data_IF_647834894541
#
_entry.id   IF_647834894541
#
_cell.length_a   1.000
_cell.length_b   1.000
_cell.length_c   1.000
_cell.angle_alpha   90.00
_cell.angle_beta   90.00
_cell.angle_gamma   90.00
#
_symmetry.space_group_name_H-M   'P 1'
#
loop_
_entity.id
_entity.type
_entity.pdbx_description
1 polymer ?
#
# COMPACT_ATOMS: atom_id res chain seq x y z
N UNK A 1 -19.12 3.34 -12.89
CA UNK A 1 -17.93 3.94 -12.60
C UNK A 1 -16.52 3.39 -12.90
N UNK A 2 -16.41 1.86 -12.92
CA UNK A 2 -15.16 1.46 -13.14
C UNK A 2 -14.84 1.19 -14.81
N UNK A 3 -15.96 1.15 -15.43
CA UNK A 3 -16.27 0.70 -16.94
C UNK A 3 -16.82 2.12 -17.76
N UNK A 4 -16.66 3.27 -17.08
CA UNK A 4 -17.53 4.45 -17.55
C UNK A 4 -16.10 5.32 -18.29
N UNK A 5 -16.43 5.68 -19.38
CA UNK A 5 -16.02 6.66 -20.07
C UNK A 5 -15.19 7.38 -19.09
N UNK A 6 -14.08 8.10 -19.77
CA UNK A 6 -12.90 9.21 -18.66
C UNK A 6 -14.08 10.45 -18.06
N UNK A 7 -14.48 11.09 -19.15
CA UNK A 7 -15.53 12.18 -19.23
C UNK A 7 -16.86 11.97 -18.60
N UNK A 8 -17.50 11.01 -18.77
CA UNK A 8 -18.55 10.55 -17.66
C UNK A 8 -17.86 10.46 -16.19
N UNK A 9 -16.99 9.73 -16.14
CA UNK A 9 -16.64 9.81 -14.59
C UNK A 9 -15.86 10.69 -14.03
N UNK A 10 -15.51 11.53 -14.51
CA UNK A 10 -14.99 12.68 -14.27
C UNK A 10 -16.52 13.92 -13.83
N UNK A 11 -17.25 13.46 -14.22
CA UNK A 11 -18.58 14.54 -14.14
C UNK A 11 -19.19 13.11 -12.84
N UNK A 12 -18.86 11.90 -12.94
CA UNK A 12 -19.79 11.40 -11.29
C UNK A 12 -18.53 12.00 -10.16
N UNK A 13 -17.43 11.87 -10.22
CA UNK A 13 -16.78 11.89 -9.52
C UNK A 13 -16.59 13.55 -8.51
N UNK A 14 -16.94 14.64 -9.87
CA UNK A 14 -17.04 15.97 -9.31
C UNK A 14 -18.31 15.70 -8.79
N UNK A 15 -19.22 15.77 -9.07
CA UNK A 15 -20.65 15.78 -9.09
C UNK A 15 -20.58 15.56 -7.03
N UNK A 16 -20.16 13.88 -6.75
CA UNK A 16 -19.88 13.24 -5.74
C UNK A 16 -19.54 14.24 -4.77
N UNK A 17 -17.82 14.70 -5.12
CA UNK A 17 -16.97 15.43 -4.01
C UNK A 17 -17.80 16.81 -4.10
N UNK A 18 -18.46 17.63 -4.89
CA UNK A 18 -19.07 18.77 -4.43
C UNK A 18 -20.34 18.45 -3.30
N UNK A 19 -20.82 17.73 -3.32
CA UNK A 19 -21.82 16.83 -2.39
C UNK A 19 -21.25 16.87 -0.55
N UNK A 20 -20.43 15.69 -1.06
CA UNK A 20 -19.39 16.01 0.34
C UNK A 20 -18.75 17.21 0.68
N UNK A 21 -18.44 18.00 -0.53
CA UNK A 21 -17.69 18.98 0.47
C UNK A 21 -19.08 20.13 1.10
N UNK A 22 -20.27 20.05 0.47
CA UNK A 22 -21.13 20.79 0.30
C UNK A 22 -21.69 20.65 2.14
N UNK A 23 -22.00 19.28 2.38
CA UNK A 23 -22.06 18.58 3.68
C UNK A 23 -21.27 18.41 4.55
N UNK A 24 -19.94 18.25 4.63
CA UNK A 24 -18.91 18.47 5.99
C UNK A 24 -19.02 19.23 6.77
N UNK A 25 -19.04 18.72 7.75
CA UNK A 25 -19.18 19.31 9.04
C UNK A 25 -17.32 19.13 9.47
N UNK A 26 -16.62 19.15 8.70
CA UNK A 26 -15.01 19.28 8.77
C UNK A 26 -14.51 20.53 8.86
N UNK A 27 -14.10 21.06 9.99
CA UNK A 27 -14.05 22.39 10.45
C UNK A 27 -12.17 22.48 9.95
N UNK A 28 -11.25 21.71 9.52
CA UNK A 28 -10.55 21.19 9.18
C UNK A 28 -10.32 21.19 7.94
N UNK A 29 -11.07 20.67 7.39
CA UNK A 29 -11.13 20.66 5.29
C UNK A 29 -12.14 22.04 5.10
N UNK A 30 -12.64 22.42 5.85
CA UNK A 30 -13.32 23.51 5.38
C UNK A 30 -11.80 24.74 5.47
N UNK A 31 -11.15 24.96 6.51
CA UNK A 31 -10.40 25.44 6.56
C UNK A 31 -9.46 25.58 5.20
N UNK A 32 -9.43 24.72 4.77
CA UNK A 32 -8.01 24.09 3.93
C UNK A 32 -8.79 24.43 2.77
N UNK A 33 -10.28 24.14 2.67
CA UNK A 33 -10.80 24.68 1.18
C UNK A 33 -10.71 26.44 1.51
N UNK A 34 -11.25 26.95 2.24
CA UNK A 34 -10.75 28.74 2.28
C UNK A 34 -9.46 29.23 1.70
N UNK A 35 -8.43 28.03 2.12
CA UNK A 35 -7.32 28.69 2.23
C UNK A 35 -6.49 28.69 0.42
N UNK A 36 -7.42 27.58 -0.27
CA UNK A 36 -7.23 27.24 -1.44
C UNK A 36 -8.57 28.15 -2.62
N UNK A 37 -9.28 28.74 -2.07
CA UNK A 37 -10.58 29.78 -2.38
C UNK A 37 -11.47 28.65 -3.13
N UNK A 38 -11.21 27.45 -2.79
CA UNK A 38 -12.21 26.42 -3.26
C UNK A 38 -13.48 26.28 -2.16
N UNK A 39 -14.92 26.05 -3.24
CA UNK A 39 -16.31 26.28 -2.50
C UNK A 39 -16.50 24.80 -3.44
N UNK A 40 -18.03 24.32 -2.63
CA UNK A 40 -18.55 23.49 -4.16
C UNK A 40 -19.08 24.14 -5.29
N UNK A 41 -19.37 25.26 -5.64
CA UNK A 41 -19.47 26.15 -6.61
C UNK A 41 -18.50 26.04 -7.52
N UNK A 42 -17.48 26.68 -6.68
CA UNK A 42 -15.96 26.97 -7.89
C UNK A 42 -15.63 25.39 -8.30
N UNK A 43 -15.98 24.30 -7.64
CA UNK A 43 -15.35 23.39 -7.96
C UNK A 43 -16.10 23.17 -9.09
N UNK A 44 -15.01 23.34 -10.83
CA UNK A 44 -15.86 22.95 -11.91
C UNK A 44 -14.77 21.72 -12.60
N UNK A 45 -13.82 21.34 -11.79
CA UNK A 45 -12.78 20.06 -12.40
C UNK A 45 -12.69 19.92 -11.17
N UNK A 46 -11.77 18.58 -10.93
CA UNK A 46 -11.29 17.13 -10.13
C UNK A 46 -10.41 18.14 -10.16
N UNK A 47 -9.25 18.69 -10.97
CA UNK A 47 -7.92 19.10 -11.00
C UNK A 47 -7.94 20.24 -10.18
N UNK A 48 -8.97 20.98 -10.00
CA UNK A 48 -9.13 22.48 -8.83
C UNK A 48 -8.62 22.47 -7.55
N UNK A 49 -8.53 20.78 -7.30
CA UNK A 49 -8.08 20.81 -5.97
C UNK A 49 -6.47 20.75 -5.75
N UNK A 50 -6.02 20.72 -7.25
CA UNK A 50 -4.45 20.89 -7.05
C UNK A 50 -4.03 21.87 -6.05
N UNK A 51 -5.02 22.94 -6.36
CA UNK A 51 -4.74 24.50 -5.50
C UNK A 51 -4.42 23.97 -4.11
N UNK A 52 -5.10 22.75 -3.44
CA UNK A 52 -5.36 22.53 -1.52
C UNK A 52 -3.82 21.89 -1.58
N UNK A 53 -3.35 22.56 -0.78
CA UNK A 53 -2.15 22.20 -0.36
C UNK A 53 -2.45 20.37 -0.14
N UNK A 54 -1.37 19.57 -0.15
CA UNK A 54 -1.16 18.19 0.34
C UNK A 54 -1.30 18.12 1.73
N UNK A 55 -2.32 16.99 2.25
CA UNK A 55 -2.24 16.92 4.07
C UNK A 55 -1.57 15.39 3.82
N UNK A 56 -0.46 15.76 4.85
CA UNK A 56 0.69 14.39 4.78
C UNK A 56 0.02 13.55 6.04
N UNK A 57 0.06 12.34 5.70
CA UNK A 57 -0.26 11.74 7.00
C UNK A 57 0.47 11.41 8.44
N UNK A 58 1.41 12.20 8.05
CA UNK A 58 2.29 12.76 9.01
C UNK A 58 1.83 13.96 10.40
N UNK A 59 1.12 14.95 9.27
CA UNK A 59 0.73 15.80 10.30
C UNK A 59 -0.63 15.55 11.29
N UNK A 60 -1.24 14.47 10.33
CA UNK A 60 -2.63 13.79 11.42
C UNK A 60 -2.44 14.18 12.86
N UNK A 61 -1.32 13.39 13.55
CA UNK A 61 -1.07 13.15 14.78
C UNK A 61 -0.86 14.73 15.34
N UNK A 62 -0.24 15.47 14.89
CA UNK A 62 -0.33 17.03 15.16
C UNK A 62 -1.67 17.88 15.43
N UNK A 63 -2.49 17.73 14.54
CA UNK A 63 -3.81 18.18 14.28
C UNK A 63 -4.56 17.45 15.15
N UNK A 64 -4.90 15.96 15.20
CA UNK A 64 -5.46 15.44 16.42
C UNK A 64 -5.38 15.65 17.81
N UNK A 65 -3.92 15.65 18.13
CA UNK A 65 -3.16 16.33 19.47
C UNK A 65 -3.86 17.16 19.53
N UNK A 66 -3.99 18.50 18.64
CA UNK A 66 -4.18 19.82 19.19
C UNK A 66 -6.05 19.89 19.08
N UNK A 67 -7.05 19.10 18.74
CA UNK A 67 -8.08 19.24 19.35
C UNK A 67 -8.62 17.43 19.29
N UNK A 68 -7.83 16.47 20.73
CA UNK A 68 -8.67 15.35 20.39
C UNK A 68 -10.25 15.14 20.30
N UNK A 69 -10.78 13.77 19.71
CA UNK A 69 -9.81 12.74 19.15
C UNK A 69 -9.46 12.75 17.58
N UNK A 70 -10.00 13.29 16.69
CA UNK A 70 -10.36 13.44 15.37
C UNK A 70 -9.83 14.91 14.61
N UNK A 71 -9.13 16.34 15.73
CA UNK A 71 -8.44 17.35 15.28
C UNK A 71 -9.29 18.14 14.19
N UNK A 72 -11.03 17.92 14.22
CA UNK A 72 -11.62 18.50 13.66
C UNK A 72 -12.01 18.27 11.87
N UNK A 73 -11.06 16.54 11.66
CA UNK A 73 -11.18 15.78 10.52
C UNK A 73 -12.48 15.47 10.11
N UNK A 74 -13.37 15.05 11.16
CA UNK A 74 -14.38 14.49 10.54
C UNK A 74 -15.39 15.10 9.97
N UNK A 75 -15.84 14.49 8.75
CA UNK A 75 -16.94 15.36 7.96
C UNK A 75 -18.27 15.32 8.60
N UNK A 76 -18.62 14.46 9.78
CA UNK A 76 -19.78 14.18 10.33
C UNK A 76 -19.81 14.25 11.79
N UNK A 77 -21.06 14.42 12.90
CA UNK A 77 -21.10 13.96 14.20
C UNK A 77 -19.92 12.57 14.66
N UNK A 78 -19.77 12.74 15.90
CA UNK A 78 -19.03 11.81 16.46
C UNK A 78 -19.81 10.76 16.35
N UNK A 79 -21.14 10.91 16.83
CA UNK A 79 -22.29 10.22 17.19
C UNK A 79 -22.38 8.77 16.01
N UNK A 80 -21.67 9.27 15.15
CA UNK A 80 -21.73 8.75 13.69
C UNK A 80 -21.06 7.20 13.43
N UNK A 81 -20.06 7.94 14.12
CA UNK A 81 -18.71 7.01 14.37
C UNK A 81 -18.69 5.88 15.14
N UNK A 82 -18.60 4.76 14.27
CA UNK A 82 -19.00 2.81 14.94
C UNK A 82 -18.15 1.92 15.13
N UNK A 83 -16.55 2.54 15.43
CA UNK A 83 -14.91 2.49 15.80
C UNK A 83 -14.26 3.68 15.15
N UNK A 84 -13.38 3.78 16.71
CA UNK A 84 -12.22 4.52 16.57
C UNK A 84 -10.92 3.39 16.99
N UNK A 85 -10.27 3.58 16.10
CA UNK A 85 -8.91 2.85 15.85
C UNK A 85 -7.84 3.60 16.31
N UNK A 86 -6.55 3.00 16.46
CA UNK A 86 -5.43 3.59 16.81
C UNK A 86 -4.30 3.25 16.23
N UNK A 87 -3.78 3.80 14.71
CA UNK A 87 -2.53 3.54 14.30
C UNK A 87 -1.39 3.76 14.97
N UNK A 88 -0.43 3.10 14.80
CA UNK A 88 1.39 3.23 14.92
C UNK A 88 1.19 5.31 14.67
N UNK A 89 2.15 5.68 15.34
CA UNK A 89 1.98 7.32 15.10
C UNK A 89 0.58 8.12 16.19
N UNK A 90 0.52 7.15 17.32
CA UNK A 90 -1.26 7.56 17.84
C UNK A 90 -1.84 8.34 16.83
N UNK A 91 -2.12 7.72 15.54
CA UNK A 91 -3.25 8.48 15.03
C UNK A 91 -4.53 7.82 14.63
N UNK A 92 -5.30 7.89 15.25
CA UNK A 92 -6.70 7.86 15.64
C UNK A 92 -7.72 7.62 14.15
N UNK A 93 -7.93 6.95 13.37
CA UNK A 93 -8.72 6.33 12.42
C UNK A 93 -10.42 6.06 12.72
N UNK A 94 -11.06 7.06 12.23
CA UNK A 94 -12.77 6.51 12.45
C UNK A 94 -12.87 5.41 11.64
N UNK A 95 -14.13 4.45 11.78
CA UNK A 95 -14.77 3.91 11.26
C UNK A 95 -16.56 4.78 11.49
N UNK A 96 -16.98 4.71 9.82
CA UNK A 96 -18.36 5.53 9.95
C UNK A 96 -19.80 4.51 9.51
N UNK A 97 -20.63 4.26 9.31
CA UNK A 97 -21.85 3.25 8.90
C UNK A 97 -21.49 3.16 7.76
N UNK A 98 -21.77 1.94 7.36
CA UNK A 98 -21.76 1.00 6.42
C UNK A 98 -21.20 -0.17 6.22
N UNK A 99 -21.95 -1.05 5.95
CA UNK A 99 -21.85 -2.97 5.29
C UNK A 99 -20.09 -2.80 4.98
N UNK A 100 -19.44 -1.98 3.87
CA UNK A 100 -18.50 -2.05 3.97
C UNK A 100 -17.44 -0.16 3.44
N UNK A 101 -17.69 -0.33 4.72
CA UNK A 101 -17.08 1.60 4.94
C UNK A 101 -15.89 1.67 4.27
N UNK A 102 -14.75 0.42 4.13
CA UNK A 102 -13.39 0.99 3.31
C UNK A 102 -13.59 0.27 2.51
N UNK A 103 -14.55 -0.19 1.90
CA UNK A 103 -14.81 -0.21 0.34
C UNK A 103 -13.82 -1.31 -0.30
N UNK A 104 -13.48 -2.65 0.07
CA UNK A 104 -12.99 -4.22 -0.08
C UNK A 104 -13.58 -4.76 -0.72
N UNK A 105 -14.91 -4.45 -0.94
CA UNK A 105 -15.84 -5.48 -1.65
C UNK A 105 -15.39 -5.56 -2.95
N UNK A 106 -14.89 -5.14 -4.23
CA UNK A 106 -14.82 -4.90 -5.57
C UNK A 106 -13.08 -5.11 -5.79
N UNK A 107 -12.67 -5.61 -4.76
CA UNK A 107 -11.51 -5.82 -4.74
C UNK A 107 -11.33 -7.36 -4.69
N UNK A 108 -12.23 -7.99 -3.23
CA UNK A 108 -12.33 -9.07 -3.28
C UNK A 108 -13.10 -10.02 -4.71
N UNK A 109 -13.94 -9.03 -5.50
CA UNK A 109 -14.28 -9.75 -6.68
C UNK A 109 -13.35 -9.73 -7.63
N UNK A 110 -12.80 -8.92 -7.68
CA UNK A 110 -11.51 -9.10 -9.32
C UNK A 110 -10.57 -9.72 -8.20
N UNK A 111 -10.55 -10.53 -6.92
CA UNK A 111 -10.13 -11.24 -6.47
C UNK A 111 -10.43 -12.47 -7.05
N UNK A 112 -11.34 -13.08 -7.42
CA UNK A 112 -12.30 -14.48 -7.73
C UNK A 112 -12.62 -14.52 -6.25
N UNK A 113 -12.82 -13.86 -5.39
CA UNK A 113 -13.47 -14.22 -4.29
C UNK A 113 -15.32 -13.83 -5.11
N UNK A 114 -16.10 -14.87 -4.32
CA UNK A 114 -17.42 -14.73 -4.44
C UNK A 114 -18.52 -15.37 -3.12
N UNK A 115 -20.09 -14.49 -2.90
CA UNK A 115 -20.66 -15.38 -2.13
C UNK A 115 -20.88 -16.50 -1.77
N UNK A 116 -20.04 -16.60 -0.51
CA UNK A 116 -20.56 -18.05 -0.07
C UNK A 116 -18.90 -18.73 -0.09
N UNK A 117 -18.12 -18.10 -0.22
CA UNK A 117 -16.73 -18.36 0.16
C UNK A 117 -16.49 -18.49 1.57
N UNK A 118 -15.85 -19.19 2.18
CA UNK A 118 -15.02 -19.14 3.44
C UNK A 118 -13.60 -18.66 3.29
N UNK A 119 -13.51 -17.62 4.05
CA UNK A 119 -12.64 -16.74 3.94
C UNK A 119 -11.69 -16.36 5.58
N UNK A 120 -10.54 -16.99 5.30
CA UNK A 120 -9.82 -16.54 7.05
C UNK A 120 -9.36 -15.03 6.82
N UNK A 121 -9.76 -14.36 7.70
CA UNK A 121 -8.74 -13.31 8.04
C UNK A 121 -7.64 -13.28 8.85
N UNK A 122 -6.35 -13.06 7.93
CA UNK A 122 -5.26 -13.37 8.72
C UNK A 122 -4.38 -11.64 9.03
N UNK A 123 -5.19 -10.51 9.21
CA UNK A 123 -4.96 -9.49 9.92
C UNK A 123 -5.37 -9.18 11.51
N UNK A 124 -4.66 -8.53 12.08
CA UNK A 124 -4.67 -7.92 13.10
C UNK A 124 -6.18 -7.49 13.65
N UNK A 125 -7.04 -8.33 14.92
CA UNK A 125 -7.98 -7.46 15.08
C UNK A 125 -8.25 -6.56 16.25
N UNK A 126 -6.78 -6.13 16.89
CA UNK A 126 -7.06 -5.57 17.93
C UNK A 126 -7.08 -3.59 17.53
N UNK A 127 -6.21 -2.77 17.80
CA UNK A 127 -6.37 -1.36 18.29
C UNK A 127 -6.28 -0.83 16.63
N UNK A 128 -5.80 -1.50 15.71
CA UNK A 128 -5.44 -1.13 14.13
C UNK A 128 -6.76 -1.94 13.23
N UNK A 129 -6.82 -1.57 12.15
CA UNK A 129 -8.19 -1.03 11.45
C UNK A 129 -8.32 -2.22 10.40
N UNK A 130 -7.15 -2.79 10.27
CA UNK A 130 -7.00 -4.22 8.89
C UNK A 130 -7.68 -5.21 9.09
N UNK A 131 -7.96 -6.02 10.44
CA UNK A 131 -8.70 -6.85 10.59
C UNK A 131 -10.02 -7.07 10.34
N UNK A 132 -10.30 -6.13 10.86
CA UNK A 132 -12.45 -5.09 10.59
C UNK A 132 -12.71 -4.80 9.23
N UNK A 133 -11.76 -4.19 8.65
CA UNK A 133 -11.78 -3.87 7.28
C UNK A 133 -11.84 -4.69 6.15
N UNK A 134 -11.08 -5.74 6.53
CA UNK A 134 -11.16 -6.28 5.46
C UNK A 134 -12.46 -7.94 5.71
N UNK A 135 -12.57 -7.86 7.10
CA UNK A 135 -13.70 -8.80 7.47
C UNK A 135 -14.91 -7.78 6.95
N UNK A 136 -15.08 -7.00 6.87
CA UNK A 136 -16.00 -5.99 6.50
C UNK A 136 -16.16 -6.04 5.22
N UNK A 137 -15.33 -6.00 4.42
CA UNK A 137 -15.73 -5.83 2.70
C UNK A 137 -16.00 -7.48 2.49
N UNK A 138 -15.23 -8.61 3.11
CA UNK A 138 -15.82 -9.94 2.43
C UNK A 138 -17.31 -10.26 2.98
N UNK A 139 -17.44 -9.91 4.45
CA UNK A 139 -18.94 -9.80 4.47
C UNK A 139 -19.80 -9.40 3.97
N UNK A 140 -19.87 -8.11 3.22
CA UNK A 140 -20.36 -7.27 2.17
C UNK A 140 -20.70 -8.22 1.06
N UNK A 141 -19.42 -8.90 0.76
CA UNK A 141 -19.32 -9.71 -0.66
C UNK A 141 -20.37 -11.03 -0.18
N UNK A 142 -20.47 -11.43 1.02
CA UNK A 142 -21.85 -12.18 0.92
C UNK A 142 -20.80 -14.16 1.31
N UNK A 143 -19.09 -13.42 2.24
CA UNK A 143 -18.13 -14.59 2.60
C UNK A 143 -18.23 -15.04 4.11
N UNK A 144 -18.26 -16.53 4.58
CA UNK A 144 -18.41 -16.15 5.96
C UNK A 144 -16.69 -16.39 6.05
N UNK A 145 -16.50 -15.08 6.96
CA UNK A 145 -15.38 -15.16 7.61
C UNK A 145 -14.88 -15.98 8.83
N UNK A 146 -13.58 -15.68 8.79
CA UNK A 146 -12.41 -16.70 10.01
C UNK A 146 -11.54 -15.76 10.42
N UNK A 147 -12.10 -14.98 11.32
CA UNK A 147 -11.16 -13.99 12.15
C UNK A 147 -10.62 -14.48 12.91
N UNK A 148 -9.31 -15.06 12.41
CA UNK A 148 -8.46 -16.07 12.73
C UNK A 148 -7.19 -15.27 12.95
N UNK A 149 -6.96 -14.00 12.75
CA UNK A 149 -5.82 -12.72 13.57
C UNK A 149 -4.76 -13.50 12.38
N UNK A 150 -3.42 -12.86 13.81
CA UNK A 150 -2.13 -13.76 13.41
C UNK A 150 -1.93 -14.19 14.94
N UNK A 151 -0.72 -15.37 14.33
CA UNK A 151 -0.46 -16.12 15.03
C UNK A 151 -0.66 -17.64 15.42
N UNK A 152 -0.48 -18.58 16.45
CA UNK A 152 -0.97 -19.87 16.48
C UNK A 152 -1.05 -20.31 15.02
N UNK A 153 0.09 -20.36 13.86
CA UNK A 153 -0.52 -21.30 12.96
C UNK A 153 -0.65 -22.47 12.93
N UNK A 154 -0.67 -23.08 13.74
CA UNK A 154 -0.86 -24.64 13.79
C UNK A 154 -2.70 -24.95 14.04
N UNK A 155 -3.21 -23.81 14.90
CA UNK A 155 -4.59 -23.53 14.97
C UNK A 155 -5.30 -22.93 13.83
N UNK A 156 -4.33 -22.12 13.25
CA UNK A 156 -4.91 -21.81 11.43
C UNK A 156 -4.93 -22.57 10.25
N UNK A 157 -3.93 -23.62 10.54
CA UNK A 157 -3.89 -24.26 9.64
C UNK A 157 -5.33 -26.01 10.30
N UNK A 158 -5.22 -26.25 11.06
CA UNK A 158 -6.02 -26.85 11.41
C UNK A 158 -7.73 -26.62 11.33
N UNK A 159 -8.13 -25.05 10.89
CA UNK A 159 -9.08 -24.41 11.14
C UNK A 159 -9.25 -24.44 9.58
N UNK A 160 -8.46 -24.38 8.47
CA UNK A 160 -7.92 -23.75 7.14
C UNK A 160 -8.63 -25.41 7.11
N UNK A 161 -8.18 -26.78 7.48
CA UNK A 161 -8.62 -27.88 6.84
C UNK A 161 -9.97 -28.55 7.49
N UNK A 162 -10.23 -28.01 8.75
CA UNK A 162 -11.83 -28.41 8.97
C UNK A 162 -12.63 -27.32 8.51
N UNK A 163 -12.60 -26.30 8.52
CA UNK A 163 -13.68 -25.71 7.41
C UNK A 163 -13.51 -25.82 6.42
N UNK A 164 -12.74 -25.93 5.52
CA UNK A 164 -12.83 -26.13 4.22
C UNK A 164 -12.21 -24.87 3.67
N UNK A 165 -11.99 -23.56 4.05
CA UNK A 165 -11.94 -22.64 3.73
C UNK A 165 -11.48 -22.73 2.37
N UNK A 166 -11.87 -21.69 1.53
CA UNK A 166 -11.49 -21.74 0.39
C UNK A 166 -10.95 -20.42 -0.16
N UNK A 167 -11.20 -19.17 0.83
CA UNK A 167 -9.94 -17.68 0.89
C UNK A 167 -9.43 -17.34 1.40
N UNK A 168 -8.18 -16.69 1.43
CA UNK A 168 -7.22 -16.76 2.12
C UNK A 168 -7.62 -14.70 1.77
N UNK A 169 -7.13 -14.43 2.95
CA UNK A 169 -7.24 -12.83 2.61
C UNK A 169 -6.38 -12.08 4.55
N UNK A 170 -4.99 -11.71 3.99
CA UNK A 170 -3.83 -11.44 4.57
C UNK A 170 -2.23 -11.01 4.17
N UNK A 171 -1.77 -10.87 4.76
CA UNK A 171 0.07 -10.96 4.30
C UNK A 171 0.16 -12.06 3.28
N UNK A 172 1.03 -12.01 2.35
CA UNK A 172 1.74 -12.58 1.24
C UNK A 172 2.42 -13.77 1.96
N UNK A 173 3.62 -13.03 2.50
CA UNK A 173 4.10 -14.03 3.57
C UNK A 173 4.22 -15.02 4.11
N UNK A 174 3.29 -14.20 5.20
CA UNK A 174 1.93 -14.88 5.96
C UNK A 174 1.34 -16.21 5.51
N UNK A 175 0.77 -16.02 4.38
CA UNK A 175 0.09 -17.24 3.64
C UNK A 175 1.30 -17.97 2.92
N UNK A 176 2.27 -18.08 2.54
CA UNK A 176 3.76 -18.84 2.55
C UNK A 176 3.99 -19.36 3.58
N UNK A 177 4.07 -19.28 4.60
CA UNK A 177 4.91 -19.64 5.28
C UNK A 177 3.33 -20.46 6.21
N UNK A 178 1.90 -20.35 6.44
CA UNK A 178 0.83 -21.26 6.59
C UNK A 178 1.19 -22.41 5.00
N UNK A 179 1.34 -22.11 4.08
CA UNK A 179 1.05 -23.11 2.88
C UNK A 179 2.70 -24.14 3.27
N UNK A 180 3.27 -23.48 3.54
CA UNK A 180 4.65 -24.35 3.82
C UNK A 180 4.73 -25.10 5.01
N UNK A 181 3.79 -24.58 6.00
CA UNK A 181 3.43 -25.26 7.46
C UNK A 181 2.76 -26.43 7.41
N UNK A 182 1.91 -26.11 6.40
CA UNK A 182 0.54 -27.19 6.11
C UNK A 182 1.00 -28.45 5.11
N UNK A 183 1.86 -28.24 4.52
CA UNK A 183 2.76 -28.99 3.17
C UNK A 183 3.65 -29.86 4.26
N UNK A 184 4.70 -29.39 4.95
CA UNK A 184 5.25 -29.70 6.27
C UNK A 184 4.97 -31.14 7.00
N UNK A 185 3.34 -30.36 7.20
CA UNK A 185 2.64 -31.60 8.50
C UNK A 185 1.41 -32.71 7.46
N UNK A 186 1.35 -32.77 5.98
CA UNK A 186 0.65 -33.46 5.14
C UNK A 186 -0.42 -32.76 5.05
N UNK A 187 -1.21 -31.59 5.48
CA UNK A 187 -2.54 -31.21 5.56
C UNK A 187 -2.92 -30.73 4.65
N UNK A 188 -3.30 -31.07 4.02
CA UNK A 188 -4.13 -30.44 2.39
C UNK A 188 -5.18 -29.47 2.47
N UNK A 189 -5.09 -28.35 2.09
CA UNK A 189 -5.68 -27.01 2.27
C UNK A 189 -6.59 -26.80 1.02
N UNK A 190 -7.99 -26.26 1.11
CA UNK A 190 -8.68 -26.11 0.38
C UNK A 190 -9.19 -24.93 -0.60
N UNK A 191 -7.99 -23.92 -0.01
CA UNK A 191 -7.55 -22.50 -0.46
C UNK A 191 -7.61 -22.60 -2.39
N UNK A 192 -8.57 -21.47 -2.71
CA UNK A 192 -8.85 -21.54 -4.48
C UNK A 192 -8.38 -19.88 -4.67
N UNK A 193 -8.43 -19.13 -4.15
CA UNK A 193 -8.21 -17.95 -3.94
C UNK A 193 -7.36 -16.92 -2.78
N UNK A 194 -6.88 -16.10 -3.13
CA UNK A 194 -5.98 -15.74 -1.87
C UNK A 194 -5.99 -13.85 -2.72
N UNK A 195 -6.35 -13.09 -1.78
CA UNK A 195 -6.36 -11.68 -1.56
C UNK A 195 -5.06 -10.88 -0.77
N UNK A 196 -4.49 -10.39 -1.19
CA UNK A 196 -3.23 -9.82 -0.01
C UNK A 196 -2.79 -8.52 -0.13
N UNK A 197 -2.82 -8.15 0.81
CA UNK A 197 -1.76 -6.32 1.09
C UNK A 197 -1.20 -6.52 2.30
N UNK A 198 -0.85 -5.01 2.32
CA UNK A 198 0.27 -4.56 3.66
C UNK A 198 1.82 -4.77 3.73
N UNK A 199 1.91 -5.25 2.47
CA UNK A 199 3.67 -5.76 2.32
C UNK A 199 3.45 -5.97 0.71
N UNK A 200 4.59 -5.69 -0.13
CA UNK A 200 4.70 -6.23 -1.16
C UNK A 200 4.63 -7.56 -1.73
N UNK A 201 4.01 -8.38 -2.75
CA UNK A 201 4.20 -9.39 -3.47
C UNK A 201 5.03 -9.73 -4.56
N UNK A 202 6.61 -10.11 -3.86
CA UNK A 202 7.36 -9.93 -5.25
C UNK A 202 6.57 -11.34 -6.29
N UNK A 203 7.18 -11.11 -7.51
CA UNK A 203 6.95 -12.35 -8.33
C UNK A 203 7.40 -13.34 -7.87
N UNK A 204 7.96 -13.63 -7.87
CA UNK A 204 8.97 -14.76 -7.02
C UNK A 204 7.70 -15.78 -5.95
N UNK A 205 7.47 -14.99 -5.40
CA UNK A 205 6.48 -15.33 -3.99
C UNK A 205 4.80 -15.47 -4.78
N UNK A 206 4.47 -14.88 -5.61
CA UNK A 206 3.42 -14.69 -6.59
C UNK A 206 3.52 -16.21 -7.23
N UNK A 207 4.70 -16.59 -7.98
CA UNK A 207 4.67 -17.45 -8.42
C UNK A 207 4.79 -19.19 -7.88
N UNK A 208 5.68 -18.85 -6.34
CA UNK A 208 5.37 -20.22 -5.48
C UNK A 208 4.08 -20.39 -4.50
N UNK A 209 2.91 -19.64 -4.77
CA UNK A 209 2.05 -19.18 -4.25
C UNK A 209 0.74 -19.86 -5.78
N UNK A 210 1.10 -19.42 -6.78
CA UNK A 210 0.36 -20.01 -7.84
C UNK A 210 0.57 -21.37 -8.43
N UNK A 211 1.61 -22.06 -7.74
CA UNK A 211 2.24 -23.26 -8.30
C UNK A 211 1.75 -24.49 -7.45
N UNK A 212 0.69 -23.70 -6.10
CA UNK A 212 -0.05 -24.40 -5.56
C UNK A 212 -1.34 -24.67 -5.95
N UNK A 213 -1.82 -23.87 -6.75
CA UNK A 213 -2.82 -23.87 -7.47
C UNK A 213 -3.99 -22.97 -7.26
N UNK A 214 -3.52 -22.15 -5.95
CA UNK A 214 -4.11 -20.44 -5.62
C UNK A 214 -3.79 -19.42 -6.44
N UNK A 215 -5.19 -18.84 -6.81
CA UNK A 215 -5.11 -17.57 -7.47
C UNK A 215 -4.99 -16.66 -6.43
N UNK A 216 -3.76 -15.62 -6.78
CA UNK A 216 -3.18 -14.85 -5.61
C UNK A 216 -3.11 -13.32 -6.34
N UNK A 217 -3.81 -12.47 -5.52
CA UNK A 217 -4.08 -10.97 -6.41
C UNK A 217 -3.88 -10.03 -4.85
N UNK A 218 -3.46 -9.00 -4.92
CA UNK A 218 -2.76 -7.38 -4.34
C UNK A 218 -3.61 -6.55 -4.40
N UNK A 219 -4.06 -5.86 -3.23
CA UNK A 219 -4.78 -4.60 -2.50
C UNK A 219 -3.51 -4.07 -2.31
N UNK A 220 -3.92 -2.59 -2.38
CA UNK A 220 -2.94 -1.23 -1.61
C UNK A 220 -4.16 -0.35 -1.04
N UNK A 221 -4.36 -0.02 -0.04
CA UNK A 221 -5.13 1.08 0.85
C UNK A 221 -4.53 1.48 2.39
N UNK A 222 -4.31 2.26 2.61
CA UNK A 222 -4.36 2.53 4.42
C UNK A 222 -5.36 1.98 5.41
N UNK A 223 -4.97 2.12 6.70
CA UNK A 223 -6.30 2.78 7.75
C UNK A 223 -6.79 3.87 7.27
N UNK A 224 -6.20 4.77 7.12
CA UNK A 224 -7.41 6.32 7.06
C UNK A 224 -8.33 6.18 5.57
N UNK A 225 -7.75 5.83 4.69
CA UNK A 225 -9.00 5.62 3.63
C UNK A 225 -9.75 4.39 2.76
N UNK A 226 -8.76 3.11 3.24
CA UNK A 226 -9.53 2.02 3.17
C UNK A 226 -8.83 1.44 1.52
N UNK A 227 -9.78 1.21 1.08
CA UNK A 227 -9.35 0.74 -0.53
C UNK A 227 -9.08 1.90 -1.06
N UNK A 228 -7.86 1.89 -1.51
CA UNK A 228 -7.06 2.92 -2.77
C UNK A 228 -7.16 2.32 -4.26
N UNK A 229 -6.43 0.98 -4.26
CA UNK A 229 -6.12 0.22 -5.64
C UNK A 229 -6.15 -1.67 -5.06
N UNK A 230 -6.13 -1.84 -6.75
CA UNK A 230 -6.46 -3.74 -6.63
C UNK A 230 -6.17 -3.94 -7.73
N UNK A 231 -5.68 -5.28 -7.32
CA UNK A 231 -5.13 -5.84 -9.35
C UNK A 231 -6.44 -6.63 -9.70
N UNK A 232 -6.47 -6.85 -11.08
CA UNK A 232 -7.68 -7.56 -11.64
C UNK A 232 -7.09 -8.56 -12.03
N UNK A 233 -7.66 -9.87 -12.64
CA UNK A 233 -7.08 -10.75 -13.30
C UNK A 233 -6.08 -10.98 -14.20
N UNK A 234 -6.03 -9.35 -15.00
CA UNK A 234 -4.27 -9.22 -15.85
C UNK A 234 -2.62 -9.05 -15.38
N UNK A 235 -3.07 -9.23 -13.69
CA UNK A 235 -1.79 -9.18 -12.82
C UNK A 235 -0.99 -7.88 -13.71
N UNK A 236 -1.21 -7.19 -14.24
CA UNK A 236 -0.06 -5.64 -14.56
C UNK A 236 -1.11 -4.66 -13.87
N UNK A 237 -0.98 -4.21 -12.68
CA UNK A 237 -0.92 -3.03 -11.90
C UNK A 237 -2.13 -3.40 -11.02
N UNK A 238 -2.58 -2.18 -10.41
CA UNK A 238 -4.02 -2.37 -9.59
C UNK A 238 -4.67 -1.05 -10.06
N UNK A 239 -5.62 -1.26 -10.50
CA UNK A 239 -6.93 0.07 -10.81
C UNK A 239 -7.17 0.72 -9.55
N UNK A 240 -6.72 1.76 -9.85
CA UNK A 240 -7.70 2.39 -8.59
C UNK A 240 -9.26 2.71 -8.58
N UNK A 241 -9.61 2.39 -7.34
CA UNK A 241 -10.81 2.26 -6.77
C UNK A 241 -11.73 3.44 -7.23
N UNK A 242 -12.52 3.11 -8.43
CA UNK A 242 -13.23 4.07 -9.12
C UNK A 242 -14.40 5.41 -8.94
N UNK A 243 -14.22 5.32 -7.25
CA UNK A 243 -15.15 6.48 -6.48
C UNK A 243 -13.75 7.24 -5.14
N UNK A 244 -12.52 7.33 -5.90
CA UNK A 244 -11.51 7.41 -5.63
C UNK A 244 -10.47 9.08 -6.34
N UNK A 245 -10.22 9.37 -6.25
CA UNK A 245 -9.32 10.38 -7.18
C UNK A 245 -8.18 10.47 -6.03
N UNK A 246 -6.85 9.65 -7.13
CA UNK A 246 -5.37 9.64 -7.02
C UNK A 246 -4.55 10.31 -7.95
N UNK A 247 -3.68 10.76 -7.28
CA UNK A 247 -2.65 11.48 -8.40
C UNK A 247 -1.48 10.84 -7.86
N UNK A 248 -0.01 11.30 -8.49
CA UNK A 248 1.30 10.86 -8.48
C UNK A 248 1.78 12.15 -8.53
N UNK A 249 1.75 12.74 -6.83
CA UNK A 249 2.58 14.22 -6.95
C UNK A 249 3.65 14.10 -6.83
N UNK A 250 4.97 15.51 -7.15
CA UNK A 250 5.98 15.84 -7.12
C UNK A 250 6.50 16.10 -5.30
N UNK A 251 7.24 15.31 -4.76
CA UNK A 251 7.34 15.14 -3.42
C UNK A 251 7.84 16.52 -2.68
N UNK A 252 8.46 17.65 -3.44
CA UNK A 252 8.94 18.97 -3.31
C UNK A 252 8.03 20.02 -3.74
N UNK A 253 7.02 20.01 -4.69
CA UNK A 253 6.12 21.09 -5.51
C UNK A 253 4.50 20.28 -5.06
N UNK A 254 4.72 19.63 -4.50
CA UNK A 254 3.19 19.01 -4.20
C UNK A 254 2.08 18.96 -5.65
N UNK A 255 2.94 19.11 -6.75
CA UNK A 255 1.62 19.29 -8.30
C UNK A 255 1.79 17.76 -8.42
N UNK A 256 0.65 17.31 -9.12
CA UNK A 256 0.71 16.20 -10.04
C UNK A 256 1.53 16.45 -11.05
N UNK A 257 2.23 15.01 -11.29
CA UNK A 257 3.59 14.73 -12.11
C UNK A 257 2.63 14.13 -13.35
N UNK A 258 3.53 14.23 -14.76
CA UNK A 258 3.13 13.19 -15.70
C UNK A 258 2.79 12.01 -15.21
N UNK A 259 1.67 11.17 -16.61
CA UNK A 259 1.54 9.51 -16.12
C UNK A 259 2.60 8.93 -16.65
N UNK A 260 3.85 7.36 -15.74
CA UNK A 260 4.60 6.92 -16.21
C UNK A 260 5.88 7.81 -14.76
N UNK A 261 5.63 8.33 -14.88
CA UNK A 261 6.85 9.45 -13.76
C UNK A 261 6.45 8.66 -12.28
N UNK A 262 7.47 8.53 -11.44
CA UNK A 262 7.47 8.37 -9.87
C UNK A 262 7.19 9.65 -8.99
N UNK A 263 6.40 9.17 -8.13
CA UNK A 263 5.96 10.68 -6.74
C UNK A 263 4.95 10.01 -6.00
N UNK A 264 4.96 10.71 -5.16
CA UNK A 264 3.48 10.75 -4.07
C UNK A 264 2.42 10.05 -4.40
N UNK A 265 1.61 9.16 -4.24
CA UNK A 265 0.33 8.61 -3.45
C UNK A 265 0.09 9.57 -3.20
N UNK A 266 -0.99 10.78 -3.76
CA UNK A 266 -1.95 11.64 -2.81
C UNK A 266 -3.60 11.33 -3.58
N UNK A 267 -4.51 11.16 -2.38
CA UNK A 267 -5.60 10.53 -2.53
C UNK A 267 -6.42 11.42 -2.06
N UNK A 268 -7.48 11.30 -2.85
CA UNK A 268 -8.83 12.07 -2.23
C UNK A 268 -10.15 10.97 -2.01
N UNK A 269 -10.55 10.55 -1.27
CA UNK A 269 -11.47 9.37 -0.69
C UNK A 269 -12.80 10.24 -0.81
N UNK A 270 -13.94 9.72 -1.80
CA UNK A 270 -15.21 10.01 -1.94
C UNK A 270 -15.80 9.36 -0.74
N UNK A 271 -15.23 9.88 1.12
CA UNK A 271 -15.84 9.50 1.87
C UNK A 271 -16.41 10.79 2.58
N UNK A 272 -17.78 10.83 3.11
CA UNK A 272 -18.57 12.19 3.83
C UNK A 272 -17.87 11.94 5.26
N UNK A 273 -17.47 10.84 5.98
CA UNK A 273 -16.92 10.90 7.48
C UNK A 273 -15.86 11.18 7.47
N UNK A 274 -15.02 10.97 6.19
CA UNK A 274 -13.48 11.30 7.26
C UNK A 274 -13.27 11.86 5.70
N UNK A 275 -13.12 12.46 5.44
CA UNK A 275 -12.91 13.56 3.83
C UNK A 275 -11.52 14.34 3.91
N UNK A 276 -10.38 13.05 3.78
CA UNK A 276 -9.09 13.52 3.70
C UNK A 276 -8.92 14.10 1.95
N UNK A 277 -9.57 15.36 2.01
CA UNK A 277 -8.66 16.02 0.73
C UNK A 277 -7.49 16.22 0.21
N UNK A 278 -6.44 15.51 -1.13
CA UNK A 278 -5.63 15.56 -1.08
C UNK A 278 -4.58 15.20 -0.29
N UNK A 279 -4.94 13.93 0.23
CA UNK A 279 -4.23 13.01 1.52
C UNK A 279 -3.12 12.48 0.84
N UNK A 280 -1.67 12.94 1.13
CA UNK A 280 -0.43 12.31 0.79
C UNK A 280 -0.56 10.77 1.92
N UNK A 281 -0.19 9.56 1.21
CA UNK A 281 -0.43 8.40 2.01
C UNK A 281 1.38 8.26 2.15
N UNK A 282 2.25 9.22 1.62
CA UNK A 282 3.86 9.26 2.49
C UNK A 282 4.14 7.89 1.04
N UNK A 283 3.66 7.05 0.37
CA UNK A 283 3.78 5.84 -0.74
C UNK A 283 4.15 6.71 -1.82
N UNK A 284 5.13 5.63 -2.56
CA UNK A 284 5.47 6.08 -3.75
C UNK A 284 4.73 4.85 -4.79
N UNK A 285 4.45 5.77 -6.18
CA UNK A 285 4.34 5.08 -7.29
C UNK A 285 4.18 5.51 -8.31
N UNK A 286 3.73 4.85 -9.57
CA UNK A 286 4.24 5.25 -10.70
C UNK A 286 1.96 5.09 -11.24
N UNK A 287 1.29 6.39 -11.72
CA UNK A 287 0.41 5.87 -12.79
C UNK A 287 0.35 5.97 -13.83
N UNK A 288 -0.45 4.52 -14.25
CA UNK A 288 -0.63 4.58 -15.34
C UNK A 288 -2.04 4.77 -15.99
N UNK A 289 -2.37 5.34 -17.24
CA UNK A 289 -3.66 5.53 -18.01
C UNK A 289 -3.69 4.38 -19.45
N UNK A 290 -2.63 3.80 -19.42
CA UNK A 290 -2.80 2.49 -20.52
C UNK A 290 -4.03 1.70 -20.25
N UNK A 291 -4.60 1.36 -21.47
CA UNK A 291 -5.67 0.30 -21.33
C UNK A 291 -5.70 -1.16 -20.70
N UNK A 292 -6.42 -1.42 -20.24
CA UNK A 292 -6.22 -2.80 -19.02
C UNK A 292 -6.99 -3.95 -20.38
N UNK A 293 -6.25 -5.17 -20.43
CA UNK A 293 -7.44 -5.93 -21.31
C UNK A 293 -8.46 -6.33 -20.21
N UNK A 294 -8.61 -6.22 -19.04
CA UNK A 294 -9.72 -6.48 -18.37
C UNK A 294 -11.13 -5.81 -18.54
N UNK A 295 -10.79 -4.51 -19.10
CA UNK A 295 -11.83 -3.91 -19.57
C UNK A 295 -12.18 -2.15 -18.65
N UNK A 296 -11.77 -2.56 -17.35
CA UNK A 296 -11.69 -1.32 -16.47
C UNK A 296 -11.23 -0.06 -17.10
N UNK A 297 -11.63 0.62 -16.93
CA UNK A 297 -10.83 1.68 -17.42
C UNK A 297 -10.39 3.07 -16.25
N UNK A 298 -10.69 2.45 -15.25
CA UNK A 298 -9.82 3.63 -14.48
C UNK A 298 -8.35 3.11 -14.18
N UNK A 299 -7.47 4.28 -14.10
CA UNK A 299 -5.96 4.37 -14.03
C UNK A 299 -5.60 3.43 -13.31
N UNK A 300 -4.31 3.11 -13.19
CA UNK A 300 -3.68 1.88 -12.52
C UNK A 300 -2.30 2.06 -11.89
N UNK A 301 -2.03 2.07 -10.50
CA UNK A 301 -0.54 1.73 -9.84
C UNK A 301 -0.04 1.20 -9.94
N UNK A 302 1.66 1.41 -10.74
CA UNK A 302 2.07 0.33 -11.38
C UNK A 302 3.32 -0.03 -9.57
N UNK A 303 2.40 -0.67 -8.98
CA UNK A 303 3.25 -0.94 -7.72
C UNK A 303 3.57 0.28 -6.99
N UNK A 304 3.61 -0.82 -5.52
CA UNK A 304 4.50 0.86 -4.38
C UNK A 304 5.82 0.66 -4.49
N UNK A 305 6.63 1.81 -4.74
CA UNK A 305 8.27 1.92 -5.24
C UNK A 305 8.70 2.18 -3.59
N UNK A 306 7.93 1.92 -2.62
CA UNK A 306 8.39 2.27 -1.11
C UNK A 306 7.96 3.39 -0.59
N UNK A 307 8.25 4.13 0.57
CA UNK A 307 7.77 4.97 1.14
C UNK A 307 8.89 6.59 1.12
N UNK A 308 8.30 7.57 1.39
CA UNK A 308 8.62 9.12 1.61
C UNK A 308 8.95 8.55 3.00
N UNK A 309 10.48 9.43 2.85
CA UNK A 309 11.09 9.26 4.48
C UNK A 309 12.58 8.12 4.57
N UNK A 310 11.79 6.70 4.08
CA UNK A 310 12.75 5.81 4.27
C UNK A 310 13.71 6.21 2.93
N UNK A 311 13.58 7.36 2.40
CA UNK A 311 15.08 7.23 1.05
C UNK A 311 16.31 7.86 2.06
N UNK A 312 17.41 7.51 2.36
CA UNK A 312 18.39 8.08 2.94
C UNK A 312 19.06 9.15 2.16
N UNK A 313 19.43 10.20 2.55
CA UNK A 313 20.17 10.71 2.36
C UNK A 313 21.86 9.88 2.49
N UNK A 314 22.67 9.84 1.03
CA UNK A 314 23.78 9.85 0.87
C UNK A 314 24.32 10.66 0.15
N UNK A 315 25.42 11.55 0.42
CA UNK A 315 26.49 12.39 -0.35
C UNK A 315 25.29 13.34 -1.42
N UNK A 316 24.05 14.17 -0.88
CA UNK A 316 23.26 14.76 -1.70
C UNK A 316 22.28 13.85 -2.61
N UNK A 317 22.29 12.42 -2.52
CA UNK A 317 21.44 12.12 -3.52
C UNK A 317 20.22 11.15 -2.16
N UNK A 318 18.97 11.30 -2.28
CA UNK A 318 18.17 10.25 -1.27
C UNK A 318 18.30 8.91 -2.34
N UNK A 319 18.37 8.12 -1.58
CA UNK A 319 18.73 6.33 -1.91
C UNK A 319 17.29 6.16 -0.70
N UNK A 320 16.23 5.16 -1.51
CA UNK A 320 15.52 4.83 -1.71
C UNK A 320 15.74 2.78 -1.59
N UNK A 321 15.15 2.41 -0.50
CA UNK A 321 15.08 0.77 -0.97
C UNK A 321 14.70 -0.07 -2.16
N UNK A 322 13.57 0.91 -2.71
CA UNK A 322 13.13 0.26 -4.13
C UNK A 322 14.67 0.42 -5.25
N UNK A 323 15.25 1.30 -5.01
CA UNK A 323 16.42 1.52 -5.90
C UNK A 323 17.53 0.24 -6.03
N UNK A 324 17.51 -0.11 -4.74
CA UNK A 324 17.95 -1.39 -4.42
C UNK A 324 17.28 -2.70 -4.98
N UNK A 325 16.61 -2.60 -5.25
CA UNK A 325 15.62 -3.79 -5.57
C UNK A 325 16.13 -3.60 -6.85
N UNK A 326 15.74 -2.38 -7.84
CA UNK A 326 16.17 -2.41 -9.57
C UNK A 326 17.41 -3.12 -9.35
N UNK A 327 18.45 -2.43 -8.69
CA UNK A 327 19.37 -3.29 -8.94
C UNK A 327 19.87 -4.26 -9.07
N UNK A 328 19.20 -5.36 -8.12
CA UNK A 328 18.94 -6.56 -7.82
C UNK A 328 18.11 -7.47 -8.73
N UNK A 329 16.86 -6.96 -9.37
CA UNK A 329 16.29 -7.51 -10.43
C UNK A 329 16.90 -7.96 -11.51
N UNK A 330 16.40 -9.06 -11.74
CA UNK A 330 17.30 -9.88 -12.66
C UNK A 330 18.92 -10.29 -12.56
N UNK A 331 19.50 -10.37 -11.46
CA UNK A 331 20.48 -11.40 -10.89
C UNK A 331 20.25 -12.32 -10.27
N UNK A 332 20.19 -13.68 -11.07
CA UNK A 332 19.52 -14.51 -10.01
C UNK A 332 20.69 -15.31 -9.42
N UNK A 333 22.04 -14.82 -9.50
CA UNK A 333 23.32 -15.37 -7.98
C UNK A 333 22.84 -14.59 -7.38
N UNK A 334 22.18 -13.73 -7.04
CA UNK A 334 22.18 -13.06 -5.87
C UNK A 334 21.04 -13.37 -4.89
N UNK A 335 21.01 -14.00 -3.79
CA UNK A 335 20.21 -14.85 -3.18
C UNK A 335 19.35 -13.55 -1.85
N UNK A 336 19.83 -12.44 -1.82
CA UNK A 336 19.79 -11.51 -1.03
C UNK A 336 20.75 -10.61 -0.33
N UNK A 337 20.64 -9.41 0.07
CA UNK A 337 21.61 -7.89 -0.24
C UNK A 337 20.90 -7.33 1.09
N UNK A 338 21.89 -6.49 1.72
CA UNK A 338 21.25 -5.41 2.79
C UNK A 338 22.35 -4.53 2.25
N UNK A 339 22.00 -3.09 2.57
CA UNK A 339 22.75 -2.40 2.15
C UNK A 339 22.38 -1.12 3.64
N UNK A 340 23.71 -0.54 4.12
CA UNK A 340 24.08 0.21 5.28
C UNK A 340 24.42 1.59 4.74
N UNK A 341 24.22 3.00 5.49
CA UNK A 341 24.64 4.40 5.11
C UNK A 341 25.41 4.34 6.00
N UNK A 342 27.30 4.85 6.36
CA UNK A 342 27.97 4.74 6.81
C UNK A 342 28.44 5.91 6.68
N UNK A 343 29.40 6.76 8.17
CA UNK A 343 30.08 8.05 8.02
C UNK A 343 31.37 7.67 8.13
N UNK A 344 32.86 8.07 6.96
CA UNK A 344 33.91 7.64 7.20
C UNK A 344 34.41 8.83 7.13
N UNK A 345 35.40 9.40 8.12
CA UNK A 345 36.07 10.70 7.94
C UNK A 345 34.93 12.01 7.61
N UNK A 346 34.18 12.08 8.32
CA UNK A 346 33.07 13.05 7.39
C UNK A 346 32.53 12.82 5.94
N UNK A 347 32.78 11.81 5.71
CA UNK A 347 31.87 11.08 4.12
C UNK A 347 31.05 10.32 4.42
N UNK A 348 29.92 10.08 3.80
CA UNK A 348 29.00 9.37 3.84
C UNK A 348 29.46 8.00 2.49
N UNK A 349 29.00 7.29 3.04
CA UNK A 349 29.39 5.83 2.37
C UNK A 349 28.03 4.74 2.29
N UNK A 350 27.76 4.59 1.21
CA UNK A 350 26.66 3.61 0.96
C UNK A 350 27.56 2.21 0.62
N UNK A 351 27.41 0.91 1.55
CA UNK A 351 27.62 -0.12 2.09
C UNK A 351 26.95 -1.08 0.89
N UNK A 352 26.96 -1.53 0.40
CA UNK A 352 25.86 -3.09 -0.12
C UNK A 352 26.75 -4.22 0.23
N UNK A 353 26.07 -4.86 1.22
CA UNK A 353 26.45 -6.43 1.31
C UNK A 353 25.82 -7.26 0.72
N UNK A 354 26.42 -8.65 -0.36
CA UNK A 354 25.45 -9.02 -1.26
C UNK A 354 25.55 -10.77 -0.62
N UNK A 355 24.62 -11.85 -0.60
CA UNK A 355 24.93 -13.10 -0.09
C UNK A 355 24.48 -13.95 -1.54
N UNK A 356 25.85 -14.65 -2.20
CA UNK A 356 24.62 -15.36 -3.77
C UNK A 356 25.25 -16.67 -3.77
N UNK A 357 24.87 -17.39 -4.54
CA UNK A 357 24.80 -19.03 -4.38
C UNK A 357 26.28 -19.28 -5.05
N UNK A 358 26.87 -18.46 -6.16
CA UNK A 358 28.12 -18.33 -6.56
C UNK A 358 28.22 -17.21 -6.70
N UNK A 359 29.39 -16.59 -5.99
CA UNK A 359 29.75 -15.36 -5.67
C UNK A 359 31.30 -15.19 -6.36
N UNK A 360 31.65 -13.87 -7.43
CA UNK A 360 32.85 -13.88 -7.91
C UNK A 360 33.06 -12.36 -7.63
N UNK A 361 34.49 -12.08 -8.11
CA UNK A 361 34.76 -10.61 -8.48
C UNK A 361 33.67 -9.88 -10.06
N UNK A 362 33.50 -10.98 -10.86
CA UNK A 362 32.55 -10.87 -11.86
C UNK A 362 31.54 -10.11 -11.32
N UNK A 363 30.53 -11.00 -10.61
CA UNK A 363 29.42 -10.40 -9.93
C UNK A 363 29.77 -9.39 -9.00
N UNK A 364 30.21 -9.07 -8.27
CA UNK A 364 30.89 -8.03 -7.39
C UNK A 364 30.63 -6.89 -8.53
N UNK A 365 31.21 -6.42 -10.05
CA UNK A 365 31.31 -5.72 -10.47
C UNK A 365 30.29 -5.69 -11.12
N UNK A 366 29.69 -6.85 -12.05
CA UNK A 366 28.17 -6.24 -12.17
C UNK A 366 27.35 -5.44 -11.13
N UNK A 367 27.28 -5.94 -10.13
CA UNK A 367 26.41 -5.51 -9.17
C UNK A 367 26.60 -3.83 -8.89
N UNK A 368 27.95 -3.78 -8.77
CA UNK A 368 28.64 -2.32 -8.38
C UNK A 368 28.05 -1.54 -9.76
N UNK A 369 28.78 -1.74 -11.13
CA UNK A 369 27.83 -1.10 -11.97
C UNK A 369 26.34 -0.66 -12.26
N UNK A 370 25.59 -1.70 -12.04
CA UNK A 370 24.16 -1.47 -11.56
C UNK A 370 23.82 0.06 -10.73
N UNK A 371 23.90 -0.67 -9.50
CA UNK A 371 24.22 0.57 -8.48
C UNK A 371 24.96 2.28 -8.94
N UNK A 372 26.00 1.89 -9.60
CA UNK A 372 26.11 3.43 -9.95
C UNK A 372 25.11 3.83 -10.96
N UNK A 373 24.59 2.99 -11.94
CA UNK A 373 23.74 3.12 -12.84
C UNK A 373 22.10 3.67 -12.85
N UNK A 374 21.74 2.83 -11.43
CA UNK A 374 20.61 3.26 -10.94
C UNK A 374 20.47 4.38 -9.75
N UNK A 375 21.40 4.49 -8.92
CA UNK A 375 21.89 5.35 -8.03
C UNK A 375 22.46 6.33 -7.81
N UNK A 376 23.05 6.45 -9.43
CA UNK A 376 24.25 7.58 -9.72
C UNK A 376 25.04 8.24 -8.81
N UNK A 377 25.69 6.70 -7.58
CA UNK A 377 26.07 6.64 -6.79
C UNK A 377 27.23 5.75 -6.86
N UNK A 378 28.55 6.05 -6.90
CA UNK A 378 29.85 5.12 -6.52
C UNK A 378 29.53 4.29 -4.76
N UNK A 379 29.02 3.34 -4.62
CA UNK A 379 28.79 2.02 -3.63
C UNK A 379 30.14 1.44 -3.44
N UNK A 380 30.16 0.87 -1.93
CA UNK A 380 31.02 -0.01 -2.21
C UNK A 380 30.28 -1.83 -2.29
N UNK A 381 30.59 -2.93 -2.74
CA UNK A 381 29.60 -3.75 -2.74
C UNK A 381 30.83 -4.79 -2.05
N UNK A 382 30.33 -5.73 -1.06
CA UNK A 382 30.99 -7.36 -0.35
C UNK A 382 30.37 -7.96 -0.26
N UNK A 383 30.59 -9.37 -0.78
CA UNK A 383 30.18 -10.60 -0.83
C UNK A 383 30.42 -11.35 0.36
N UNK A 384 29.26 -11.38 1.23
CA UNK A 384 28.77 -12.20 1.99
C UNK A 384 28.60 -13.31 2.47
N UNK A 385 29.00 -14.46 3.69
CA UNK A 385 27.83 -15.79 3.75
C UNK A 385 26.60 -15.54 3.70
N UNK A 386 25.67 -16.17 3.85
CA UNK A 386 24.11 -15.62 3.77
C UNK A 386 23.99 -15.59 5.41
N UNK A 387 24.69 -16.30 5.78
CA UNK A 387 24.12 -16.31 7.50
C UNK A 387 24.69 -15.20 8.15
N UNK A 388 25.93 -14.32 7.36
CA UNK A 388 26.55 -13.00 7.89
C UNK A 388 25.84 -11.71 7.73
N UNK A 389 24.53 -12.01 6.45
CA UNK A 389 23.71 -11.20 5.80
C UNK A 389 22.92 -10.62 6.96
N UNK A 390 23.17 -9.60 7.89
CA UNK A 390 22.09 -9.03 9.05
C UNK A 390 21.22 -8.13 7.73
N UNK A 391 19.52 -8.43 8.58
CA UNK A 391 18.70 -7.26 7.79
C UNK A 391 18.60 -7.60 6.08
N UNK A 392 18.14 -8.49 5.76
CA UNK A 392 17.91 -8.94 4.28
C UNK A 392 16.81 -7.91 3.71
N UNK A 393 17.09 -7.56 2.66
CA UNK A 393 16.14 -6.91 2.07
C UNK A 393 16.34 -4.58 1.97
N UNK A 394 16.96 -5.09 3.41
CA UNK A 394 16.85 -3.28 4.26
C UNK A 394 17.81 -2.90 4.04
N UNK A 395 17.72 -1.38 3.70
CA UNK A 395 18.47 -0.32 3.46
C UNK A 395 18.48 0.60 5.13
N UNK A 396 19.45 0.92 5.51
CA UNK A 396 19.87 1.15 7.04
C UNK A 396 20.68 2.12 7.30
N UNK A 397 20.49 2.99 7.76
CA UNK A 397 21.26 4.12 8.46
C UNK A 397 22.31 3.56 9.80
N UNK A 398 23.54 3.79 9.82
CA UNK A 398 24.18 3.44 10.77
C UNK A 398 25.44 4.65 11.35
N UNK A 399 25.28 6.12 10.57
CA UNK A 399 26.01 6.85 10.75
C UNK A 399 26.08 7.20 11.77
N UNK A 400 27.49 7.37 12.31
CA UNK A 400 27.79 8.18 13.71
C UNK A 400 28.12 9.58 13.63
N UNK A 401 27.47 10.41 13.87
CA UNK A 401 27.74 11.94 13.94
C UNK A 401 29.12 12.08 15.71
N UNK A 402 30.42 11.83 15.22
CA UNK A 402 31.48 12.14 16.44
C UNK A 402 31.65 13.82 15.58
#
# INVERSE_FOLDING_TARGET
>A
MEYSAPGEREEQLRSRLQAILAESQSSHLQHRLAAAEITPATLQHTTDLTSVAILRKDELREIQAAAPPFGGLLGVPMSEIKRMFQSPGPIYDPQGPGADYWAWEAAFVAAGLNAGDRAIICFSFHLTPAGHMFDEGARALGCMTIPAGIGNQEQQIQTLAHSGATAYIGLPSYLNALLDKAAAQGVALALKNAFVSAEPLPQSLRVAIEARGINVQQGYGTADVGCIAYECAAKNGMHVRADMLVDICDTVTGLPLPAGEIGEVVVTPLNPVYPLVRFGTGDMSILSDAPCPCGRTTPRLLGIQGRLGQGMKVRGLFIYPHQLQVVFAGLPTVRTWSAVVTRVKHRDELKVLIAANKGDAELVRQVTDRLHTVLKLKCSVELVPSRNLLNPGQLRDERVWE
#
